data_IF_249179753476
#
_entry.id   IF_249179753476
#
_cell.length_a   1.000
_cell.length_b   1.000
_cell.length_c   1.000
_cell.angle_alpha   90.00
_cell.angle_beta   90.00
_cell.angle_gamma   90.00
#
_symmetry.space_group_name_H-M   'P 1'
#
loop_
_entity.id
_entity.type
_entity.pdbx_description
1 polymer ?
#
# COMPACT_ATOMS: atom_id res chain seq x y z
N UNK A 1 14.09 8.78 1.56
CA UNK A 1 13.60 7.58 1.87
C UNK A 1 12.90 7.27 -0.04
N UNK A 2 13.39 7.81 -1.39
CA UNK A 2 13.83 7.70 -2.68
C UNK A 2 14.18 6.60 -3.15
N UNK A 3 14.57 5.52 -2.54
CA UNK A 3 15.53 4.75 -3.60
C UNK A 3 15.68 3.40 -3.51
N UNK A 4 14.84 2.55 -2.68
CA UNK A 4 14.77 1.37 -2.41
C UNK A 4 13.85 0.17 -3.61
N UNK A 5 12.70 1.11 -3.93
CA UNK A 5 11.81 0.36 -4.86
C UNK A 5 12.38 0.18 -6.00
N UNK A 6 13.20 1.24 -6.46
CA UNK A 6 13.58 1.06 -7.94
C UNK A 6 15.06 0.65 -7.76
N UNK A 7 15.79 0.95 -6.19
CA UNK A 7 16.68 -0.80 -6.11
C UNK A 7 17.08 -1.87 -6.52
N UNK A 8 15.40 -2.64 -6.07
CA UNK A 8 15.19 -3.53 -6.26
C UNK A 8 15.23 -3.88 -7.62
N UNK A 9 14.39 -3.11 -8.08
CA UNK A 9 14.25 -3.62 -9.66
C UNK A 9 16.07 -3.77 -10.42
N UNK A 10 16.62 -2.32 -10.00
CA UNK A 10 18.20 -2.78 -10.91
C UNK A 10 18.90 -3.63 -10.05
N UNK A 11 18.49 -4.50 -9.15
CA UNK A 11 19.63 -5.46 -8.85
C UNK A 11 18.73 -6.83 -8.94
N UNK A 12 17.97 -6.99 -9.80
CA UNK A 12 16.88 -8.20 -10.23
C UNK A 12 16.85 -9.05 -8.99
N UNK A 13 16.52 -8.15 -7.67
CA UNK A 13 16.44 -8.94 -6.75
C UNK A 13 14.68 -9.80 -5.64
N UNK A 14 14.77 -10.87 -5.65
CA UNK A 14 13.66 -11.30 -4.84
C UNK A 14 12.86 -10.46 -3.83
N UNK A 15 13.50 -9.54 -3.41
CA UNK A 15 12.97 -8.81 -2.10
C UNK A 15 11.79 -8.06 -2.30
N UNK A 16 11.42 -7.57 -1.01
CA UNK A 16 10.37 -6.60 -0.99
C UNK A 16 10.26 -5.15 0.01
N UNK A 17 9.57 -4.35 -0.94
CA UNK A 17 9.78 -3.13 -0.11
C UNK A 17 8.39 -2.88 1.24
N UNK A 18 8.88 -3.01 2.03
CA UNK A 18 7.39 -2.47 3.72
C UNK A 18 7.10 -1.59 3.67
N UNK A 19 6.71 -0.90 3.78
CA UNK A 19 5.49 0.28 3.80
C UNK A 19 4.80 0.35 5.16
N UNK A 20 5.31 1.11 6.06
CA UNK A 20 4.71 1.54 7.24
C UNK A 20 4.08 2.77 7.02
N UNK A 21 2.68 2.68 6.92
CA UNK A 21 1.72 3.85 6.76
C UNK A 21 0.82 3.96 8.53
N UNK A 22 1.28 4.66 9.30
CA UNK A 22 0.33 5.05 10.80
C UNK A 22 -0.38 5.78 10.68
N UNK A 23 -1.38 5.54 11.35
CA UNK A 23 -2.94 5.82 11.00
C UNK A 23 -4.17 5.89 9.81
N UNK A 24 -5.20 5.27 10.19
CA UNK A 24 -5.66 4.93 9.59
C UNK A 24 -7.14 5.86 9.24
N UNK A 25 -7.00 6.99 9.31
CA UNK A 25 -8.10 7.97 9.29
C UNK A 25 -7.62 7.93 7.67
N UNK A 26 -8.46 8.66 7.13
CA UNK A 26 -9.05 9.27 5.56
C UNK A 26 -7.62 8.97 4.97
N UNK A 27 -6.91 10.69 5.07
CA UNK A 27 -5.06 10.10 4.62
C UNK A 27 -4.72 8.90 4.31
N UNK A 28 -4.15 8.31 5.47
CA UNK A 28 -3.75 6.80 5.69
C UNK A 28 -4.39 5.87 4.42
N UNK A 29 -5.56 5.76 4.88
CA UNK A 29 -6.18 5.06 4.12
C UNK A 29 -6.36 5.07 2.50
N UNK A 30 -6.58 6.54 1.95
CA UNK A 30 -6.34 6.72 0.51
C UNK A 30 -4.86 6.49 -0.05
N UNK A 31 -3.82 7.27 1.04
CA UNK A 31 -2.37 6.88 0.65
C UNK A 31 -1.94 5.39 0.19
N UNK A 32 -2.37 4.31 0.97
CA UNK A 32 -2.44 2.99 1.23
C UNK A 32 -3.08 2.46 -0.36
N UNK A 33 -4.20 2.77 -0.62
CA UNK A 33 -4.30 2.47 -2.17
C UNK A 33 -4.33 3.19 -3.19
N UNK A 34 -3.83 4.43 -2.74
CA UNK A 34 -2.83 5.01 -3.96
C UNK A 34 -1.28 4.16 -4.78
N UNK A 35 -1.07 3.52 -3.47
CA UNK A 35 0.75 3.19 -3.34
C UNK A 35 0.41 1.91 -3.99
N UNK A 36 -0.58 1.24 -4.17
CA UNK A 36 -1.16 -0.27 -4.97
C UNK A 36 -1.28 0.48 -6.39
N UNK A 37 -2.04 1.67 -6.53
CA UNK A 37 -2.29 1.93 -7.99
C UNK A 37 -0.86 1.90 -8.38
N UNK A 38 -0.02 3.23 -8.14
CA UNK A 38 0.95 3.53 -8.46
C UNK A 38 1.81 2.74 -8.84
N UNK A 39 1.87 1.13 -7.89
CA UNK A 39 3.08 -0.27 -8.64
C UNK A 39 2.33 -0.58 -9.55
N UNK A 40 1.02 -0.57 -9.81
CA UNK A 40 0.53 -0.82 -11.25
C UNK A 40 0.75 -0.18 -12.56
N UNK A 41 0.98 0.88 -12.38
CA UNK A 41 1.45 1.65 -13.54
C UNK A 41 2.89 1.92 -13.99
N UNK A 42 3.85 1.45 -12.55
CA UNK A 42 4.69 1.33 -12.89
C UNK A 42 5.38 -0.34 -13.78
N UNK A 43 4.74 -0.94 -13.43
CA UNK A 43 4.58 -1.87 -14.75
C UNK A 43 4.35 -1.48 -16.19
N UNK A 44 3.41 -1.36 -16.33
CA UNK A 44 3.23 -0.33 -17.82
C UNK A 44 4.24 0.56 -18.24
N UNK A 45 5.13 1.20 -17.42
CA UNK A 45 6.24 1.67 -17.49
C UNK A 45 7.53 0.93 -18.02
N UNK A 46 7.39 -0.38 -18.14
CA UNK A 46 8.92 -0.88 -18.49
C UNK A 46 9.13 -1.74 -17.17
N UNK A 47 8.64 -1.46 -15.89
CA UNK A 47 9.12 -2.24 -14.75
C UNK A 47 8.57 -3.72 -14.37
N UNK A 48 8.64 -4.71 -15.45
CA UNK A 48 8.13 -5.60 -15.77
C UNK A 48 7.86 -6.63 -14.34
N UNK A 49 9.51 -6.56 -13.28
CA UNK A 49 9.34 -7.24 -12.22
C UNK A 49 8.68 -6.48 -10.90
N UNK A 50 8.19 -5.44 -11.33
CA UNK A 50 8.39 -4.78 -9.75
C UNK A 50 6.25 -4.94 -9.91
N UNK A 51 5.29 -6.08 -9.53
CA UNK A 51 4.66 -6.29 -8.99
C UNK A 51 4.33 -5.91 -7.33
N UNK A 52 2.61 -5.54 -7.14
CA UNK A 52 2.11 -5.23 -5.78
C UNK A 52 2.61 -6.22 -5.26
N UNK A 53 3.00 -7.53 -5.42
CA UNK A 53 3.79 -8.92 -4.62
C UNK A 53 5.20 -8.68 -3.58
N UNK A 54 5.77 -7.35 -4.84
CA UNK A 54 6.82 -6.53 -3.89
C UNK A 54 6.73 -5.63 -3.68
N UNK A 55 5.51 -5.52 -3.02
CA UNK A 55 5.38 -3.93 -2.08
C UNK A 55 4.19 -4.09 -0.88
N UNK A 56 4.75 -4.45 0.20
CA UNK A 56 3.94 -4.70 1.38
C UNK A 56 3.39 -3.86 2.20
N UNK A 57 2.33 -3.04 1.81
CA UNK A 57 1.55 -1.80 2.34
C UNK A 57 1.30 -2.08 4.25
N UNK A 58 1.65 -2.15 5.20
CA UNK A 58 1.29 -2.21 6.59
C UNK A 58 0.40 -1.04 7.00
N UNK A 59 -1.11 -0.88 7.11
CA UNK A 59 -1.38 -0.15 7.67
C UNK A 59 -2.07 0.18 8.99
N UNK A 60 -1.50 0.85 10.14
CA UNK A 60 -1.45 0.66 11.50
C UNK A 60 -2.28 1.57 12.10
N UNK A 61 -3.12 1.47 13.03
CA UNK A 61 -4.48 2.48 13.37
C UNK A 61 -4.27 1.81 14.79
N UNK A 62 -4.17 2.82 15.86
CA UNK A 62 -4.55 2.56 17.40
C UNK A 62 -5.93 2.14 17.61
N UNK A 63 -6.70 2.62 17.29
CA UNK A 63 -8.33 2.14 17.70
C UNK A 63 -8.74 0.80 16.59
N UNK A 64 -9.74 0.04 17.29
CA UNK A 64 -10.36 -1.07 16.78
C UNK A 64 -10.22 -1.18 15.30
N UNK A 65 -10.76 -0.54 14.56
CA UNK A 65 -11.02 -0.04 12.98
C UNK A 65 -10.53 0.88 12.10
N UNK A 66 -10.08 0.84 10.75
CA UNK A 66 -9.83 1.68 10.13
C UNK A 66 -10.91 2.99 9.52
N UNK A 67 -10.61 4.59 9.58
CA UNK A 67 -11.54 5.53 9.12
C UNK A 67 -12.58 5.19 10.32
N UNK A 68 -12.05 5.19 11.89
CA UNK A 68 -12.78 5.36 12.57
C UNK A 68 -14.12 6.27 13.18
N UNK A 69 -13.71 7.74 12.76
CA UNK A 69 -14.78 8.91 12.39
C UNK A 69 -15.99 8.23 11.41
N UNK A 70 -15.71 7.51 10.45
CA UNK A 70 -16.99 7.19 9.52
C UNK A 70 -17.69 5.43 10.41
N UNK A 71 -19.21 5.45 9.51
CA UNK A 71 -19.95 4.33 10.30
C UNK A 71 -19.35 3.38 9.88
N UNK A 72 -19.54 1.96 10.79
CA UNK A 72 -18.85 0.39 10.93
C UNK A 72 -19.12 -0.21 9.96
N UNK A 73 -20.43 0.28 8.72
CA UNK A 73 -20.21 -0.39 7.37
C UNK A 73 -19.42 -0.07 6.42
N UNK A 74 -18.92 1.28 6.43
CA UNK A 74 -18.35 2.05 5.69
C UNK A 74 -16.54 1.32 5.63
N UNK A 75 -16.12 1.60 6.94
CA UNK A 75 -15.04 1.38 7.67
C UNK A 75 -14.35 -0.06 7.58
N UNK A 76 -16.16 -1.33 7.57
CA UNK A 76 -15.93 -2.45 7.00
C UNK A 76 -15.17 -2.69 5.07
N UNK A 77 -16.01 -2.10 4.63
CA UNK A 77 -16.08 -2.64 3.82
C UNK A 77 -15.23 -1.70 2.76
N UNK A 78 -14.30 -0.63 3.06
CA UNK A 78 -12.80 0.24 2.90
C UNK A 78 -11.77 -0.74 3.62
N UNK A 79 -12.27 -1.58 4.62
CA UNK A 79 -11.04 -2.87 4.77
C UNK A 79 -10.92 -4.04 4.18
N UNK A 80 -11.98 -4.53 3.45
CA UNK A 80 -12.42 -5.13 2.47
C UNK A 80 -11.63 -4.98 1.57
N UNK A 81 -11.90 -3.72 0.88
CA UNK A 81 -11.25 -3.29 -0.30
C UNK A 81 -9.77 -3.35 -0.50
N UNK A 82 -8.95 -2.86 0.91
CA UNK A 82 -7.61 -3.00 0.95
C UNK A 82 -7.24 -3.90 1.58
N UNK A 83 -7.68 -5.02 1.85
CA UNK A 83 -7.24 -6.84 2.06
C UNK A 83 -7.57 -7.27 0.47
N UNK A 84 -7.56 -7.18 -0.64
CA UNK A 84 -8.52 -7.82 -1.82
C UNK A 84 -6.63 -8.09 -2.21
#
# INVERSE_FOLDING_TARGET
>A
MNNEFLKLHAKNGNGTVDIAIVGAGATGVELSAELHNAVKELRTYGFGDLDSSKLNVNLIEAGERILPALPPRISSAAHQELVK
#
